data_IF_230727274283
#
_entry.id   IF_230727274283
#
_cell.length_a   1.000
_cell.length_b   1.000
_cell.length_c   1.000
_cell.angle_alpha   90.00
_cell.angle_beta   90.00
_cell.angle_gamma   90.00
#
_symmetry.space_group_name_H-M   'P 1'
#
loop_
_entity.id
_entity.type
_entity.pdbx_description
1 polymer ?
#
# COMPACT_ATOMS: atom_id res chain seq x y z
N UNK A 1 1.90 0.39 -21.23
CA UNK A 1 2.79 1.44 -19.85
C UNK A 1 3.77 0.42 -19.19
N UNK A 2 4.75 1.12 -18.65
CA UNK A 2 6.21 0.14 -18.19
C UNK A 2 5.76 -0.87 -17.09
N UNK A 3 5.72 -1.87 -17.01
CA UNK A 3 4.98 -2.90 -15.61
C UNK A 3 5.87 -2.44 -14.21
N UNK A 4 5.21 -2.15 -12.98
CA UNK A 4 6.31 -1.99 -11.46
C UNK A 4 6.53 -3.53 -11.19
N UNK A 5 8.38 -3.24 -11.57
CA UNK A 5 9.17 -4.31 -10.82
C UNK A 5 9.91 -4.35 -10.01
N UNK A 6 9.35 -3.13 -8.88
CA UNK A 6 9.80 -3.48 -7.13
C UNK A 6 8.51 -4.39 -6.67
N UNK A 7 8.61 -4.34 -5.37
CA UNK A 7 8.26 -5.30 -4.29
C UNK A 7 6.82 -5.26 -4.21
N UNK A 8 6.24 -5.92 -4.41
CA UNK A 8 4.97 -6.00 -4.60
C UNK A 8 4.28 -6.14 -3.41
N UNK A 9 4.58 -6.69 -2.29
CA UNK A 9 4.44 -6.72 -0.73
C UNK A 9 4.67 -5.14 -0.07
N UNK A 10 5.37 -4.54 -0.35
CA UNK A 10 6.07 -2.71 -0.41
C UNK A 10 4.43 -2.08 -0.24
N UNK A 11 4.06 -1.58 -1.32
CA UNK A 11 2.64 -1.05 -1.32
C UNK A 11 1.55 -1.91 -0.80
N UNK A 12 1.58 -3.18 -0.44
CA UNK A 12 0.27 -4.06 0.16
C UNK A 12 -0.03 -3.08 1.67
N UNK A 13 1.56 -3.19 2.04
CA UNK A 13 1.93 -2.65 3.37
C UNK A 13 1.75 -1.81 3.93
N UNK A 14 1.31 -0.61 2.56
CA UNK A 14 0.81 0.73 2.69
C UNK A 14 -0.53 1.19 2.57
N UNK A 15 -0.93 0.49 1.77
CA UNK A 15 -2.59 0.59 1.08
C UNK A 15 -3.06 -0.52 1.64
N UNK A 16 -2.95 -1.32 1.90
CA UNK A 16 -3.79 -2.64 2.61
C UNK A 16 -3.58 -3.52 1.53
N UNK A 17 -5.45 -4.04 1.81
CA UNK A 17 -5.44 -5.71 0.78
C UNK A 17 -5.68 -4.96 -0.70
N UNK A 18 -4.94 -5.22 -1.82
CA UNK A 18 -5.36 -5.35 -3.29
C UNK A 18 -5.07 -6.37 -4.40
N UNK A 19 -5.89 -7.12 -3.82
CA UNK A 19 -6.62 -8.36 -4.50
C UNK A 19 -6.07 -8.02 -6.21
N UNK A 20 -5.66 -9.01 -6.60
CA UNK A 20 -5.42 -8.67 -8.07
C UNK A 20 -3.71 -8.34 -8.01
N UNK A 21 -3.21 -8.32 -7.41
CA UNK A 21 -1.51 -7.57 -7.38
C UNK A 21 -0.69 -9.09 -6.45
N UNK A 22 -1.24 -9.76 -5.50
CA UNK A 22 -0.69 -10.97 -5.22
C UNK A 22 -1.42 -11.83 -4.29
N UNK A 23 -1.44 -12.95 -4.52
CA UNK A 23 -2.12 -13.79 -3.18
C UNK A 23 -1.86 -14.06 -1.84
N UNK A 24 -0.30 -13.69 -2.27
CA UNK A 24 0.07 -14.50 -1.06
C UNK A 24 -0.04 -12.99 0.49
N UNK A 25 0.18 -13.66 1.62
CA UNK A 25 -0.93 -12.85 2.77
C UNK A 25 0.61 -12.39 2.73
N UNK A 26 0.65 -10.93 3.47
CA UNK A 26 1.81 -10.35 4.06
C UNK A 26 1.94 -10.76 5.19
N UNK A 27 3.38 -11.62 5.48
CA UNK A 27 4.02 -11.36 6.65
C UNK A 27 4.11 -10.43 7.31
N UNK A 28 3.66 -10.68 9.03
CA UNK A 28 3.80 -9.59 9.77
C UNK A 28 5.30 -9.19 10.11
N UNK A 29 6.00 -7.84 9.21
CA UNK A 29 7.09 -7.20 9.75
C UNK A 29 7.05 -6.57 10.87
N UNK A 30 7.97 -6.71 11.09
CA UNK A 30 8.46 -6.04 12.97
C UNK A 30 8.72 -4.53 11.93
N UNK A 31 7.04 -3.58 12.41
CA UNK A 31 7.01 -2.54 12.03
C UNK A 31 6.65 -1.16 13.08
N UNK A 32 7.19 -1.83 14.56
CA UNK A 32 7.11 -1.33 16.15
C UNK A 32 7.29 0.44 15.43
N UNK A 33 8.41 0.72 15.04
CA UNK A 33 9.21 2.30 14.73
C UNK A 33 8.64 2.86 13.68
N UNK A 34 7.36 2.11 12.52
CA UNK A 34 6.60 2.46 11.79
C UNK A 34 5.49 3.50 12.42
N UNK A 35 5.12 2.35 13.07
CA UNK A 35 3.73 2.66 13.76
C UNK A 35 3.68 4.16 14.66
N UNK A 36 4.57 4.09 15.63
CA UNK A 36 4.83 5.37 15.92
C UNK A 36 4.82 6.81 15.43
N UNK A 37 5.01 6.57 13.97
CA UNK A 37 5.38 7.80 13.26
C UNK A 37 3.66 7.72 12.13
N UNK A 38 2.80 7.28 12.49
CA UNK A 38 1.75 7.07 12.11
C UNK A 38 0.77 8.55 12.94
N UNK A 39 1.29 9.53 12.49
CA UNK A 39 0.81 10.86 12.75
C UNK A 39 -0.89 10.97 11.93
N UNK A 40 -1.74 11.85 12.25
CA UNK A 40 -3.03 12.36 12.46
C UNK A 40 -3.02 12.21 11.02
N UNK A 41 -4.18 11.23 10.56
CA UNK A 41 -4.40 11.58 8.49
C UNK A 41 -4.90 12.66 8.44
N UNK A 42 -4.41 13.38 7.12
CA UNK A 42 -4.88 14.35 6.63
C UNK A 42 -5.90 14.27 5.72
N UNK A 43 -6.64 14.75 5.70
CA UNK A 43 -8.01 14.48 4.23
C UNK A 43 -7.16 14.05 3.27
N UNK A 44 -6.27 14.90 2.62
CA UNK A 44 -5.55 14.74 1.21
C UNK A 44 -4.68 12.98 1.37
N UNK A 45 -3.82 12.97 2.38
CA UNK A 45 -3.47 11.35 2.15
C UNK A 45 -4.04 10.40 2.20
N UNK A 46 -5.50 10.72 2.31
CA UNK A 46 -6.61 9.76 2.43
C UNK A 46 -6.98 9.71 0.73
N UNK A 47 -7.08 10.73 0.18
CA UNK A 47 -7.85 11.06 -1.36
C UNK A 47 -6.29 10.23 -1.74
N UNK A 48 -4.88 10.74 -1.99
CA UNK A 48 -3.98 10.23 -2.65
C UNK A 48 -3.98 8.65 -2.36
N UNK A 49 -4.04 7.89 -1.36
CA UNK A 49 -4.15 6.70 -1.03
C UNK A 49 -5.28 5.89 -1.81
N UNK A 50 -6.49 6.60 -1.75
CA UNK A 50 -7.84 5.94 -2.32
C UNK A 50 -7.06 6.12 -4.21
N UNK A 51 -6.73 6.90 -4.90
CA UNK A 51 -6.31 7.63 -6.04
C UNK A 51 -5.31 6.13 -6.55
N UNK A 52 -4.54 5.92 -5.80
CA UNK A 52 -2.92 5.28 -5.79
C UNK A 52 -3.75 3.64 -5.68
N UNK A 53 -4.48 3.54 -4.89
CA UNK A 53 -5.30 1.95 -4.82
C UNK A 53 -5.88 2.13 -6.50
N UNK A 54 -7.24 3.05 -7.10
CA UNK A 54 -7.39 2.10 -7.98
C UNK A 54 -6.77 2.47 -9.37
N UNK A 55 -5.42 3.12 -9.16
CA UNK A 55 -4.51 3.28 -10.23
C UNK A 55 -3.24 1.55 -10.51
N UNK A 56 -3.57 1.08 -9.31
CA UNK A 56 -2.74 -0.06 -9.06
C UNK A 56 -4.02 -1.05 -9.16
N UNK A 57 -5.09 -1.18 -9.40
CA UNK A 57 -6.44 -2.04 -9.12
C UNK A 57 -6.36 -2.09 -10.60
N UNK A 58 -6.60 -1.18 -11.34
CA UNK A 58 -6.81 -1.24 -12.99
C UNK A 58 -6.03 -1.63 -14.20
N UNK A 59 -4.91 -2.40 -13.61
CA UNK A 59 -3.28 -2.44 -14.39
C UNK A 59 -3.04 -4.02 -13.96
#
# INVERSE_FOLDING_TARGET
MSRYRGPRFKKIRRLGALPGLTSKRPRAGSNFRNQSRSGKKISISNSFRRKTKIAISLR
#
